data_IF_140843913578
#
_entry.id   IF_140843913578
#
_cell.length_a   1.000
_cell.length_b   1.000
_cell.length_c   1.000
_cell.angle_alpha   90.00
_cell.angle_beta   90.00
_cell.angle_gamma   90.00
#
_symmetry.space_group_name_H-M   'P 1'
#
loop_
_entity.id
_entity.type
_entity.pdbx_description
1 polymer ?
#
# COMPACT_ATOMS: atom_id res chain seq x y z
N UNK A 1 -2.52 33.62 -33.38
CA UNK A 1 -1.61 34.06 -31.87
C UNK A 1 -2.30 33.50 -31.09
N UNK A 2 -1.66 32.39 -30.15
CA UNK A 2 -2.17 31.68 -28.98
C UNK A 2 -1.37 32.75 -28.01
N UNK A 3 -2.17 33.55 -27.37
CA UNK A 3 -1.35 33.86 -25.62
C UNK A 3 -1.42 32.86 -25.01
N UNK A 4 -0.15 33.12 -24.30
CA UNK A 4 0.09 32.38 -22.83
C UNK A 4 -0.49 32.62 -21.60
N UNK A 5 -1.43 31.23 -21.87
CA UNK A 5 -2.03 31.56 -20.23
C UNK A 5 -0.95 30.90 -19.13
N UNK A 6 -0.19 32.08 -18.87
CA UNK A 6 0.16 31.77 -17.38
C UNK A 6 -0.56 31.31 -15.96
N UNK A 7 -0.86 30.46 -15.95
CA UNK A 7 -1.18 30.46 -14.12
C UNK A 7 -0.38 30.44 -13.62
N UNK A 8 -0.08 30.99 -12.87
CA UNK A 8 0.77 31.80 -11.77
C UNK A 8 -0.36 31.00 -10.72
N UNK A 9 0.13 29.58 -10.39
CA UNK A 9 -0.50 28.68 -9.46
C UNK A 9 0.72 28.75 -8.35
N UNK A 10 0.03 30.46 -7.49
CA UNK A 10 1.10 29.97 -6.12
C UNK A 10 0.75 28.88 -5.46
N UNK A 11 1.39 27.42 -5.19
CA UNK A 11 1.19 26.68 -4.20
C UNK A 11 1.18 27.07 -2.97
N UNK A 12 0.78 27.41 -2.39
CA UNK A 12 0.52 27.14 -0.61
C UNK A 12 0.74 26.14 -0.79
N UNK A 13 1.79 25.37 0.23
CA UNK A 13 1.64 24.19 0.51
C UNK A 13 1.04 23.92 1.61
N UNK A 14 -0.14 23.21 0.96
CA UNK A 14 -1.10 22.39 1.83
C UNK A 14 -0.93 21.26 2.29
N UNK A 15 -0.26 21.27 3.60
CA UNK A 15 -0.39 20.19 4.41
C UNK A 15 -1.29 19.36 4.47
N UNK A 16 -1.42 17.98 3.90
CA UNK A 16 -2.46 17.60 4.20
C UNK A 16 -2.74 16.93 6.11
N UNK A 17 -3.87 17.04 6.16
CA UNK A 17 -4.49 17.21 7.46
C UNK A 17 -4.22 15.59 7.72
N UNK A 18 -3.40 15.55 8.94
CA UNK A 18 -3.38 13.59 9.66
C UNK A 18 -4.07 13.48 11.13
N UNK A 19 -4.47 12.47 11.07
CA UNK A 19 -5.29 12.18 12.48
C UNK A 19 -4.50 10.85 12.85
N UNK A 20 -4.09 10.93 14.43
CA UNK A 20 -3.17 10.06 15.38
C UNK A 20 -4.20 9.57 16.22
N UNK A 21 -4.58 8.30 16.84
CA UNK A 21 -4.68 7.85 17.51
C UNK A 21 -3.73 7.03 17.81
N UNK A 22 -3.80 7.00 19.57
CA UNK A 22 -2.88 6.02 20.65
C UNK A 22 -3.57 5.66 21.46
N UNK A 23 -2.96 4.35 21.60
CA UNK A 23 -3.38 3.74 22.56
C UNK A 23 -2.34 3.22 23.37
N UNK A 24 -2.50 3.36 25.10
CA UNK A 24 -1.75 3.21 26.00
C UNK A 24 -2.03 2.03 27.03
N UNK A 25 -0.93 1.39 27.02
CA UNK A 25 -1.64 0.17 27.81
C UNK A 25 -0.07 0.55 28.14
N UNK A 26 0.65 0.92 29.47
CA UNK A 26 1.87 1.12 29.90
C UNK A 26 1.82 0.96 31.73
N UNK A 27 0.74 0.09 32.51
CA UNK A 27 0.53 0.25 33.77
C UNK A 27 1.65 -0.91 34.16
N UNK A 28 2.23 -1.57 33.78
CA UNK A 28 2.79 -3.01 33.97
C UNK A 28 4.48 -2.53 33.55
N UNK A 29 4.92 -1.52 33.39
CA UNK A 29 6.59 -1.72 33.10
C UNK A 29 7.23 -0.02 34.15
N UNK A 30 7.82 -0.35 34.64
CA UNK A 30 8.45 0.64 35.35
C UNK A 30 8.62 1.86 34.54
N UNK A 31 7.44 2.74 35.73
CA UNK A 31 7.54 4.90 35.77
C UNK A 31 6.38 4.58 34.01
N UNK A 32 5.59 3.80 33.98
CA UNK A 32 5.05 3.20 32.38
C UNK A 32 4.04 4.49 32.08
N UNK A 33 3.31 4.81 33.50
CA UNK A 33 2.64 5.86 33.25
C UNK A 33 3.02 7.31 32.94
N UNK A 34 4.08 7.87 33.74
CA UNK A 34 5.17 8.82 33.45
C UNK A 34 5.33 8.72 32.00
N UNK A 35 5.76 7.64 31.16
CA UNK A 35 6.33 7.47 30.15
C UNK A 35 5.12 8.05 29.37
N UNK A 36 3.76 7.08 29.50
CA UNK A 36 2.95 7.16 28.56
C UNK A 36 2.31 9.06 28.68
N UNK A 37 2.58 9.49 29.83
CA UNK A 37 2.14 11.23 29.51
C UNK A 37 3.24 11.75 29.12
N UNK A 38 4.24 11.28 28.94
CA UNK A 38 5.20 12.00 28.13
C UNK A 38 5.55 11.95 26.86
N UNK A 39 5.80 10.57 26.24
CA UNK A 39 5.24 9.93 24.83
C UNK A 39 4.36 10.70 24.32
N UNK A 40 3.13 11.13 24.86
CA UNK A 40 1.91 11.31 24.32
C UNK A 40 1.53 12.81 24.07
N UNK A 41 2.45 13.60 24.80
CA UNK A 41 2.68 14.87 24.75
C UNK A 41 3.96 15.81 23.72
N UNK A 42 4.83 14.49 23.64
CA UNK A 42 5.80 14.59 22.63
C UNK A 42 5.44 14.23 21.30
N UNK A 43 4.11 13.42 21.12
CA UNK A 43 3.76 12.75 19.81
C UNK A 43 2.82 14.29 19.47
N UNK A 44 2.01 15.03 20.36
CA UNK A 44 1.24 15.96 20.43
C UNK A 44 2.02 17.43 19.90
N UNK A 45 3.01 17.74 20.41
CA UNK A 45 3.76 19.09 19.86
C UNK A 45 4.43 18.52 18.83
N UNK A 46 4.58 17.22 18.16
CA UNK A 46 5.25 17.71 16.52
C UNK A 46 3.96 17.46 15.60
N UNK A 47 2.71 17.75 15.92
CA UNK A 47 1.28 17.38 15.02
C UNK A 47 0.92 19.32 14.28
N UNK A 48 1.11 19.28 13.42
CA UNK A 48 0.69 20.69 12.88
C UNK A 48 -0.80 21.18 14.15
N UNK A 49 -1.25 22.11 13.64
CA UNK A 49 -2.53 22.30 14.17
C UNK A 49 -3.69 22.10 14.05
N UNK A 50 -3.93 21.88 12.30
CA UNK A 50 -4.87 21.30 11.64
C UNK A 50 -4.87 19.69 12.01
N UNK A 51 -3.66 19.07 12.65
CA UNK A 51 -3.88 17.70 12.53
C UNK A 51 -5.02 17.04 13.87
N UNK A 52 -5.33 15.89 13.91
CA UNK A 52 -6.01 15.43 15.36
C UNK A 52 -5.08 14.80 15.95
N UNK A 53 -5.91 14.47 16.98
CA UNK A 53 -4.96 13.82 17.79
C UNK A 53 -6.12 13.19 19.27
N UNK A 54 -5.63 11.91 19.29
CA UNK A 54 -6.99 10.95 20.14
C UNK A 54 -6.21 10.12 21.06
N UNK A 55 -6.83 9.59 22.33
CA UNK A 55 -5.44 8.98 22.84
C UNK A 55 -7.05 7.94 23.86
N UNK A 56 -6.84 7.05 23.89
CA UNK A 56 -7.67 5.59 24.19
C UNK A 56 -6.60 4.73 25.31
N UNK A 57 -7.42 4.49 26.49
CA UNK A 57 -6.64 3.43 27.64
C UNK A 57 -8.02 3.10 28.36
N UNK A 58 -7.26 1.90 29.49
CA UNK A 58 -8.36 1.64 30.15
C UNK A 58 -8.06 3.12 31.35
N UNK A 59 -9.42 3.27 32.27
CA UNK A 59 -9.01 4.68 32.70
C UNK A 59 -10.02 4.07 34.04
N UNK A 60 -10.10 2.94 34.77
CA UNK A 60 -10.73 2.36 36.14
C UNK A 60 -11.81 2.12 35.99
N UNK A 61 -13.09 3.22 34.80
CA UNK A 61 -14.05 2.97 34.51
C UNK A 61 -14.42 1.88 32.86
N UNK A 62 -13.20 1.82 32.21
CA UNK A 62 -13.00 0.88 31.01
C UNK A 62 -12.21 1.14 30.19
N UNK A 63 -12.20 0.73 29.00
CA UNK A 63 -11.60 1.28 27.85
C UNK A 63 -12.54 1.95 27.22
N UNK A 64 -11.74 2.99 26.95
CA UNK A 64 -12.22 4.15 26.10
C UNK A 64 -11.40 5.37 26.01
N UNK A 65 -12.00 6.41 25.14
CA UNK A 65 -11.57 7.72 24.98
C UNK A 65 -10.75 8.37 26.25
N UNK A 66 -9.54 8.30 26.24
CA UNK A 66 -9.45 9.52 27.36
C UNK A 66 -9.58 11.18 26.83
N UNK A 67 -9.47 11.41 25.43
CA UNK A 67 -10.07 12.13 24.94
C UNK A 67 -10.36 11.61 23.34
N UNK A 68 -11.39 11.88 22.49
CA UNK A 68 -11.29 11.86 21.08
C UNK A 68 -10.71 12.54 20.06
N UNK A 69 -10.63 11.79 19.25
CA UNK A 69 -9.94 13.05 17.93
C UNK A 69 -10.35 14.51 18.12
N UNK A 70 -9.50 15.40 18.24
CA UNK A 70 -9.37 16.99 18.70
C UNK A 70 -8.38 17.55 18.02
N UNK A 71 -8.62 18.58 17.55
CA UNK A 71 -7.47 19.15 16.90
C UNK A 71 -6.08 19.82 17.84
N UNK A 72 -4.58 19.17 17.08
CA UNK A 72 -3.35 19.76 17.94
C UNK A 72 -3.54 20.82 17.98
N UNK A 73 -3.85 21.79 17.73
CA UNK A 73 -4.03 23.19 18.30
C UNK A 73 -4.48 23.70 19.56
N UNK A 74 -5.44 22.34 20.28
CA UNK A 74 -5.72 22.34 21.75
C UNK A 74 -4.59 21.80 22.88
N UNK A 75 -3.22 21.97 21.98
CA UNK A 75 -2.37 21.36 22.99
C UNK A 75 -2.06 21.46 24.44
N UNK A 76 -2.54 22.76 25.14
CA UNK A 76 -2.69 23.13 26.57
C UNK A 76 -3.50 22.33 27.44
N UNK A 77 -4.58 22.20 26.88
CA UNK A 77 -5.88 21.57 27.11
C UNK A 77 -5.45 20.33 26.99
N UNK A 78 -5.20 19.81 26.43
CA UNK A 78 -4.97 18.08 26.12
C UNK A 78 -3.82 17.33 26.96
N UNK A 79 -2.98 18.48 26.74
CA UNK A 79 -1.68 18.17 27.65
C UNK A 79 -2.22 18.10 29.43
N UNK A 80 -3.25 19.04 29.81
CA UNK A 80 -3.53 18.83 31.15
C UNK A 80 -4.64 17.85 31.03
N UNK A 81 -5.01 16.91 30.15
CA UNK A 81 -5.80 16.07 30.67
C UNK A 81 -5.13 14.72 30.56
N UNK A 82 -3.83 14.81 29.86
CA UNK A 82 -2.88 13.86 29.60
C UNK A 82 -2.65 13.86 30.81
N UNK A 83 -2.05 14.61 31.56
CA UNK A 83 -1.33 14.84 33.09
C UNK A 83 -1.91 14.07 34.09
N UNK A 84 -3.82 14.11 33.83
CA UNK A 84 -4.39 13.71 34.90
C UNK A 84 -4.57 12.12 35.20
N UNK A 85 -4.50 11.89 33.42
CA UNK A 85 -4.32 10.03 32.97
C UNK A 85 -3.89 9.07 33.88
N UNK A 86 -4.55 7.83 34.34
CA UNK A 86 -3.90 7.10 34.47
C UNK A 86 -4.19 5.58 33.75
N UNK A 87 -3.04 5.65 32.89
CA UNK A 87 -3.71 4.31 32.41
C UNK A 87 -3.61 2.97 32.60
N UNK A 88 -4.45 2.19 32.86
CA UNK A 88 -4.42 0.79 33.52
C UNK A 88 -4.45 -0.53 32.53
N UNK A 89 -4.44 -1.49 33.99
CA UNK A 89 -4.74 -2.64 32.78
C UNK A 89 -5.62 -2.93 31.87
N UNK A 90 -5.61 -3.37 30.74
CA UNK A 90 -6.16 -3.69 29.39
C UNK A 90 -6.01 -5.25 29.07
N UNK A 91 -7.85 -5.47 29.24
CA UNK A 91 -7.70 -6.87 28.91
C UNK A 91 -7.81 -7.42 27.27
N UNK A 92 -7.66 -6.88 26.62
CA UNK A 92 -8.21 -6.87 25.03
C UNK A 92 -7.66 -6.10 24.11
N UNK A 93 -6.80 -5.90 22.89
CA UNK A 93 -6.99 -4.87 22.29
C UNK A 93 -8.12 -3.84 21.34
N UNK A 94 -8.77 -5.25 20.82
CA UNK A 94 -10.12 -5.51 20.35
C UNK A 94 -11.11 -4.24 20.52
N UNK A 95 -11.31 -3.76 21.61
CA UNK A 95 -12.16 -2.75 22.35
C UNK A 95 -11.37 -1.37 21.75
N UNK A 96 -10.69 -1.07 22.45
CA UNK A 96 -10.20 -0.06 21.80
C UNK A 96 -9.18 0.29 20.55
N UNK A 97 -8.82 -0.51 19.65
CA UNK A 97 -8.87 -0.29 18.31
C UNK A 97 -10.03 -0.26 17.51
N UNK A 98 -11.55 -1.07 17.63
CA UNK A 98 -12.51 -1.07 17.61
C UNK A 98 -12.80 0.83 17.27
N UNK A 99 -12.39 1.00 18.48
CA UNK A 99 -13.24 2.59 18.75
C UNK A 99 -12.06 3.18 18.45
N UNK A 100 -10.80 3.31 18.12
CA UNK A 100 -10.04 4.05 17.09
C UNK A 100 -10.02 4.02 15.83
N UNK A 101 -10.62 2.97 15.30
CA UNK A 101 -10.77 2.93 14.10
C UNK A 101 -11.77 3.37 13.69
N UNK A 102 -12.74 3.30 14.67
CA UNK A 102 -14.13 4.20 14.25
C UNK A 102 -14.13 5.77 13.99
N UNK A 103 -13.30 6.07 15.33
CA UNK A 103 -12.87 7.60 15.05
C UNK A 103 -12.17 8.26 14.35
N UNK A 104 -10.90 7.08 13.58
CA UNK A 104 -10.35 7.70 12.47
C UNK A 104 -11.08 7.75 11.18
N UNK A 105 -12.41 6.82 10.91
CA UNK A 105 -13.00 6.84 9.96
C UNK A 105 -14.04 7.95 9.82
N UNK A 106 -14.23 8.03 10.77
CA UNK A 106 -14.90 9.33 10.36
C UNK A 106 -14.04 11.26 10.47
N UNK A 107 -12.74 10.93 10.78
CA UNK A 107 -12.07 12.27 10.54
C UNK A 107 -11.97 12.20 9.11
N UNK A 108 -11.88 13.49 8.59
CA UNK A 108 -11.08 13.84 6.87
C UNK A 108 -10.26 13.97 6.74
N UNK A 109 -9.27 13.18 7.56
CA UNK A 109 -7.83 13.49 7.53
C UNK A 109 -7.13 12.61 6.57
N UNK A 110 -6.24 12.90 5.77
CA UNK A 110 -5.10 12.52 4.09
C UNK A 110 -4.74 11.22 4.61
N UNK A 111 -3.87 11.60 5.79
CA UNK A 111 -3.44 10.47 6.61
C UNK A 111 -4.13 9.92 7.81
N UNK A 112 -3.64 8.77 8.26
CA UNK A 112 -4.64 8.27 9.22
C UNK A 112 -3.82 6.93 10.07
N UNK A 113 -3.29 7.50 11.15
CA UNK A 113 -2.41 6.33 11.72
C UNK A 113 -2.59 6.04 13.25
N UNK A 114 -2.71 4.88 13.84
CA UNK A 114 -2.21 4.35 15.14
C UNK A 114 -1.06 4.01 15.65
N UNK A 115 -1.14 4.49 17.25
CA UNK A 115 0.42 3.78 17.76
C UNK A 115 -0.62 3.63 18.93
N UNK A 116 0.39 1.76 18.90
CA UNK A 116 -0.07 1.19 20.01
C UNK A 116 1.16 0.68 21.08
N UNK A 117 1.34 1.36 22.15
CA UNK A 117 2.72 1.44 23.42
C UNK A 117 1.45 0.13 24.33
N UNK A 118 2.66 -1.74 24.37
CA UNK A 118 1.97 -2.24 24.99
C UNK A 118 3.01 -3.19 25.31
N UNK A 119 2.99 -3.95 27.03
CA UNK A 119 4.18 -5.21 27.04
C UNK A 119 3.30 -6.17 26.20
N UNK A 120 2.35 -6.37 25.49
CA UNK A 120 1.84 -7.65 24.86
C UNK A 120 0.86 -8.86 25.19
N UNK A 121 0.43 -7.95 26.36
CA UNK A 121 0.00 -9.39 27.05
C UNK A 121 -1.68 -9.38 26.94
N UNK A 122 -2.57 -7.84 26.82
CA UNK A 122 -3.58 -7.89 25.88
C UNK A 122 -4.16 -8.52 24.77
N UNK A 123 -5.12 -9.40 24.96
CA UNK A 123 -5.36 -10.72 23.80
C UNK A 123 -5.41 -9.48 22.73
N UNK A 124 -5.58 -10.64 21.24
CA UNK A 124 -4.83 -10.23 20.30
C UNK A 124 -6.68 -9.76 19.62
N UNK A 125 -6.18 -8.68 19.09
CA UNK A 125 -7.67 -8.48 18.06
C UNK A 125 -8.01 -9.66 16.82
N UNK A 126 -9.10 -9.40 16.50
CA UNK A 126 -9.51 -10.53 15.48
C UNK A 126 -9.16 -10.28 14.13
N UNK A 127 -9.06 -11.47 13.39
CA UNK A 127 -8.77 -10.73 11.85
C UNK A 127 -9.42 -9.89 11.11
N UNK A 128 -10.97 -9.76 11.37
CA UNK A 128 -11.52 -9.20 10.74
C UNK A 128 -11.52 -7.46 11.20
N UNK A 129 -11.21 -7.05 12.65
CA UNK A 129 -10.87 -6.13 12.67
C UNK A 129 -9.45 -5.28 11.84
N UNK A 130 -8.42 -6.43 12.39
CA UNK A 130 -7.18 -6.17 11.03
C UNK A 130 -7.69 -6.10 9.92
N UNK A 131 -8.33 -6.75 9.68
CA UNK A 131 -8.78 -6.39 8.22
C UNK A 131 -9.27 -4.91 7.48
N UNK A 132 -9.87 -4.95 8.87
CA UNK A 132 -10.72 -3.24 8.63
C UNK A 132 -9.66 -2.02 8.72
N UNK A 133 -8.98 -2.28 9.60
CA UNK A 133 -7.65 -0.95 9.21
C UNK A 133 -6.96 -0.81 7.48
N UNK A 134 -6.99 -2.17 6.95
CA UNK A 134 -6.12 -2.13 6.24
C UNK A 134 -7.53 -1.56 4.77
N UNK A 135 -8.38 -2.07 4.73
CA UNK A 135 -9.84 -1.84 4.12
C UNK A 135 -9.69 0.25 4.57
N UNK A 136 -9.83 0.68 5.55
CA UNK A 136 -10.22 2.25 5.81
C UNK A 136 -8.58 2.71 5.54
N UNK A 137 -7.45 1.91 4.90
CA UNK A 137 -6.48 3.01 4.45
C UNK A 137 -5.43 3.31 6.11
N UNK A 138 -5.66 2.78 7.16
CA UNK A 138 -5.24 2.92 8.60
C UNK A 138 -3.92 2.10 8.85
N UNK A 139 -2.76 2.80 9.03
CA UNK A 139 -1.83 1.96 9.36
C UNK A 139 -1.67 2.06 10.85
N UNK A 140 -1.27 1.02 11.22
CA UNK A 140 -1.15 0.59 13.26
C UNK A 140 0.25 0.91 12.99
N UNK A 141 1.54 1.09 14.06
CA UNK A 141 2.66 0.85 14.08
C UNK A 141 2.38 0.62 15.94
N UNK A 142 3.24 -0.14 16.06
CA UNK A 142 3.14 -1.04 17.55
C UNK A 142 4.53 -1.07 18.47
N UNK A 143 4.22 -0.69 19.48
CA UNK A 143 5.81 -0.54 20.03
C UNK A 143 5.96 -1.62 21.63
N UNK A 144 6.71 -2.20 21.60
CA UNK A 144 6.26 -3.42 22.78
C UNK A 144 7.36 -2.66 23.58
N UNK A 145 7.36 -3.27 25.05
CA UNK A 145 7.66 -2.03 25.85
C UNK A 145 8.06 -3.71 27.43
N UNK A 146 8.55 -3.49 27.65
CA UNK A 146 9.29 -4.68 29.00
C UNK A 146 8.91 -6.00 28.75
N UNK A 147 8.00 -7.06 28.02
CA UNK A 147 7.33 -7.90 27.59
C UNK A 147 7.92 -8.63 28.87
N UNK A 148 7.02 -8.89 29.72
CA UNK A 148 6.78 -9.91 30.74
C UNK A 148 6.40 -11.27 30.88
N UNK A 149 6.61 -12.48 31.86
CA UNK A 149 6.18 -13.68 31.75
C UNK A 149 5.81 -14.86 30.97
N UNK A 150 6.61 -14.23 29.64
CA UNK A 150 6.27 -15.44 28.33
C UNK A 150 5.49 -15.02 27.53
N UNK A 151 5.25 -13.37 27.63
CA UNK A 151 4.07 -12.92 26.63
C UNK A 151 4.95 -12.56 25.44
N UNK A 152 4.35 -13.24 24.15
CA UNK A 152 4.82 -13.35 22.56
C UNK A 152 4.18 -12.22 21.98
N UNK A 153 5.34 -11.21 21.91
CA UNK A 153 5.50 -9.93 21.14
C UNK A 153 5.36 -10.31 19.62
N UNK A 154 5.18 -11.28 19.28
CA UNK A 154 4.52 -11.09 18.08
C UNK A 154 3.50 -10.69 17.66
N UNK A 155 2.08 -10.97 18.67
CA UNK A 155 1.07 -10.12 18.71
C UNK A 155 1.02 -8.59 17.67
N UNK A 156 1.80 -7.96 18.62
CA UNK A 156 2.10 -6.74 18.43
C UNK A 156 2.53 -6.58 16.67
N UNK A 157 3.49 -7.29 16.28
CA UNK A 157 4.13 -7.44 15.27
C UNK A 157 3.33 -7.74 13.99
N UNK A 158 2.26 -8.92 14.38
CA UNK A 158 1.63 -9.01 13.74
C UNK A 158 0.56 -7.99 13.19
N UNK A 159 0.17 -7.34 14.31
CA UNK A 159 -1.06 -6.17 13.87
C UNK A 159 -0.01 -5.30 13.07
N UNK A 160 0.64 -4.92 13.47
CA UNK A 160 1.71 -4.08 12.78
C UNK A 160 2.17 -4.19 11.20
N UNK A 161 2.52 -5.27 10.69
CA UNK A 161 3.01 -6.05 9.76
C UNK A 161 1.56 -6.36 8.88
N UNK A 162 0.35 -6.61 8.98
CA UNK A 162 -0.83 -6.46 8.22
C UNK A 162 -1.55 -5.52 7.84
N UNK A 163 -1.28 -4.52 8.71
CA UNK A 163 -1.71 -2.74 8.60
C UNK A 163 -0.84 -2.12 8.43
N UNK A 164 0.35 -2.56 7.53
CA UNK A 164 1.51 -1.21 7.15
C UNK A 164 1.65 -0.57 7.68
N UNK A 165 2.06 -0.64 9.04
CA UNK A 165 2.53 0.02 10.05
C UNK A 165 4.30 -0.31 10.87
N UNK A 166 5.16 0.33 11.32
CA UNK A 166 6.18 -0.69 12.05
C UNK A 166 6.09 -1.10 13.66
N UNK A 167 6.89 -2.19 13.48
CA UNK A 167 7.15 -2.84 14.63
C UNK A 167 8.50 -2.38 15.48
N UNK A 168 8.07 -1.40 16.58
CA UNK A 168 9.42 -0.98 17.65
C UNK A 168 9.24 -2.16 18.77
N UNK A 169 10.78 -2.14 19.31
CA UNK A 169 11.18 -2.80 20.97
C UNK A 169 12.51 -2.45 21.02
N UNK A 170 12.12 -1.31 21.87
CA UNK A 170 13.21 -0.73 22.68
C UNK A 170 13.76 -1.05 23.75
N UNK A 171 14.91 -1.68 23.69
CA UNK A 171 15.42 -1.96 25.44
C UNK A 171 15.64 -0.87 26.25
N UNK A 172 15.48 0.38 25.99
CA UNK A 172 15.92 1.40 26.56
C UNK A 172 14.64 2.51 26.23
N UNK A 173 13.80 2.85 27.83
CA UNK A 173 12.48 3.31 27.88
C UNK A 173 13.14 4.73 27.09
N UNK A 174 14.13 5.37 27.13
CA UNK A 174 14.79 6.47 27.17
C UNK A 174 14.36 6.80 25.43
N UNK A 175 14.15 6.09 25.02
CA UNK A 175 13.92 6.08 23.44
C UNK A 175 12.44 6.09 22.77
N UNK A 176 11.28 5.75 23.83
CA UNK A 176 10.42 6.13 23.55
C UNK A 176 9.63 7.18 22.96
N UNK A 177 10.15 8.42 23.49
CA UNK A 177 10.00 10.10 22.90
C UNK A 177 10.05 9.54 21.47
N UNK A 178 11.65 9.61 21.08
CA UNK A 178 11.55 9.72 19.63
C UNK A 178 10.96 8.72 18.90
N UNK A 179 10.89 7.60 19.25
CA UNK A 179 9.96 6.62 18.48
C UNK A 179 8.49 7.33 18.04
N UNK A 180 7.83 7.80 19.09
CA UNK A 180 6.66 8.48 19.07
C UNK A 180 6.53 9.84 18.23
N UNK A 181 7.51 10.63 18.16
CA UNK A 181 7.94 12.06 17.60
C UNK A 181 8.11 11.23 16.16
N UNK A 182 8.88 10.31 15.53
CA UNK A 182 9.26 9.86 14.41
C UNK A 182 7.54 9.52 13.87
N UNK A 183 7.09 8.55 14.95
CA UNK A 183 5.54 8.49 13.99
C UNK A 183 4.81 9.16 14.02
N UNK A 184 4.77 10.22 14.47
CA UNK A 184 3.52 11.30 14.69
C UNK A 184 4.29 12.28 13.24
N UNK A 185 5.48 12.16 13.00
CA UNK A 185 6.47 13.39 12.37
C UNK A 185 5.67 12.47 10.48
N UNK A 186 5.31 11.58 10.56
CA UNK A 186 4.84 10.50 9.16
C UNK A 186 3.28 11.14 8.74
N UNK A 187 2.62 11.48 9.52
CA UNK A 187 1.11 12.31 9.37
C UNK A 187 1.44 13.81 8.94
N UNK A 188 2.93 14.57 9.13
CA UNK A 188 3.04 16.05 9.42
C UNK A 188 3.60 16.25 7.73
N UNK A 189 4.56 14.92 7.07
CA UNK A 189 5.01 15.11 6.36
C UNK A 189 4.44 15.52 4.76
N UNK A 190 4.70 16.58 4.22
CA UNK A 190 4.14 17.26 3.19
C UNK A 190 3.93 15.84 2.28
N UNK A 191 2.85 15.51 1.47
CA UNK A 191 3.09 14.53 0.32
C UNK A 191 3.60 15.03 -0.57
N UNK A 192 4.30 16.08 -1.25
CA UNK A 192 4.96 16.81 -1.89
C UNK A 192 6.39 17.30 -1.82
N UNK A 193 7.12 16.51 -1.96
CA UNK A 193 8.67 17.03 -1.39
C UNK A 193 8.92 17.68 -2.73
N UNK A 194 9.01 19.18 -2.87
CA UNK A 194 9.79 20.06 -3.53
C UNK A 194 11.76 20.23 -2.95
N UNK A 195 12.36 19.31 -3.06
CA UNK A 195 13.60 19.64 -2.84
C UNK A 195 14.17 18.81 -3.90
N UNK A 196 15.61 19.06 -3.75
CA UNK A 196 16.37 18.72 -4.74
C UNK A 196 16.86 16.81 -3.98
N UNK A 197 16.77 16.04 -4.77
CA UNK A 197 16.56 14.83 -4.24
C UNK A 197 17.46 13.67 -5.81
N UNK A 198 18.59 13.52 -5.20
CA UNK A 198 19.15 12.61 -6.19
C UNK A 198 18.56 10.93 -5.60
N UNK A 199 18.06 10.03 -6.55
CA UNK A 199 17.49 8.91 -6.21
C UNK A 199 18.18 7.69 -5.74
N UNK A 200 18.33 6.72 -5.03
CA UNK A 200 19.65 5.65 -5.12
C UNK A 200 18.75 4.52 -5.67
N UNK A 201 19.89 3.54 -6.34
CA UNK A 201 19.12 1.98 -6.58
C UNK A 201 18.86 1.56 -5.15
N UNK A 202 17.40 0.99 -5.10
CA UNK A 202 17.25 0.08 -3.87
C UNK A 202 17.33 -1.73 -4.07
N UNK A 203 16.30 -1.50 -5.16
CA UNK A 203 16.74 -2.99 -5.93
C UNK A 203 17.37 -2.96 -7.45
N UNK A 204 18.18 -4.02 -7.92
CA UNK A 204 18.70 -3.94 -9.22
C UNK A 204 17.58 -4.39 -10.43
N UNK A 205 17.49 -3.76 -11.26
CA UNK A 205 16.51 -4.13 -12.36
C UNK A 205 16.84 -4.15 -13.56
N UNK A 206 16.33 -5.00 -14.58
CA UNK A 206 16.57 -4.43 -15.92
C UNK A 206 16.34 -3.36 -16.35
N UNK A 207 15.31 -2.71 -16.09
CA UNK A 207 14.88 -1.15 -16.49
C UNK A 207 16.20 0.26 -16.22
N UNK A 208 17.13 -0.10 -15.23
CA UNK A 208 18.03 0.53 -14.98
C UNK A 208 19.29 0.00 -15.72
N UNK A 209 19.36 -1.06 -16.59
CA UNK A 209 20.66 -2.22 -16.93
C UNK A 209 21.77 -0.96 -18.18
N UNK A 210 22.53 -0.85 -17.84
CA UNK A 210 23.63 -0.12 -18.48
C UNK A 210 23.43 1.73 -18.62
N UNK A 211 22.42 1.87 -17.60
CA UNK A 211 22.17 3.67 -17.41
C UNK A 211 23.41 4.28 -16.41
N UNK A 212 23.86 3.73 -15.83
CA UNK A 212 25.06 4.61 -14.39
C UNK A 212 24.12 5.20 -13.52
N UNK A 213 24.60 5.97 -13.20
CA UNK A 213 23.55 7.29 -11.97
C UNK A 213 22.38 7.57 -12.78
N UNK A 214 21.26 7.85 -12.21
CA UNK A 214 20.15 8.39 -12.51
C UNK A 214 20.59 9.73 -12.00
N UNK A 215 19.88 10.89 -12.40
CA UNK A 215 19.84 12.36 -12.30
C UNK A 215 18.87 12.47 -11.32
N UNK A 216 19.37 13.70 -10.44
CA UNK A 216 18.72 14.12 -9.31
C UNK A 216 17.17 14.43 -10.30
N UNK A 217 16.13 14.83 -9.07
CA UNK A 217 14.75 15.16 -9.33
C UNK A 217 14.55 16.55 -8.38
N UNK A 218 14.04 17.59 -8.83
CA UNK A 218 13.82 18.91 -7.81
C UNK A 218 12.64 18.38 -7.03
N UNK A 219 12.10 17.31 -6.83
CA UNK A 219 10.44 17.22 -6.36
C UNK A 219 10.35 15.82 -6.59
N UNK A 220 9.86 15.03 -5.85
CA UNK A 220 8.54 13.76 -5.78
C UNK A 220 7.46 14.31 -5.16
N UNK A 221 6.52 12.96 -4.82
CA UNK A 221 5.43 12.71 -4.30
C UNK A 221 6.02 11.61 -3.28
N UNK A 222 5.50 11.62 -2.09
CA UNK A 222 6.04 10.65 -1.15
C UNK A 222 4.69 9.71 -0.99
N UNK A 223 5.42 8.56 -1.22
CA UNK A 223 4.35 7.43 -0.80
C UNK A 223 4.57 6.17 -0.22
N UNK A 224 3.77 5.48 0.51
CA UNK A 224 4.72 3.85 0.66
C UNK A 224 4.38 2.86 -0.14
N UNK A 225 5.66 1.98 -0.14
CA UNK A 225 5.59 1.05 -0.86
C UNK A 225 4.61 -0.02 -0.49
N UNK A 226 3.53 -0.48 -1.42
CA UNK A 226 2.40 -1.61 -1.55
C UNK A 226 3.09 -2.82 -1.23
N UNK A 227 2.88 -3.92 -0.42
CA UNK A 227 2.58 -5.49 -0.17
C UNK A 227 3.20 -5.73 -1.21
N UNK A 228 4.62 -6.49 -1.85
CA UNK A 228 4.84 -7.46 -3.21
C UNK A 228 5.11 -6.28 -4.13
N UNK A 229 5.40 -4.97 -4.19
CA UNK A 229 5.85 -4.00 -4.95
C UNK A 229 7.30 -4.08 -4.69
N UNK A 230 7.64 -3.90 -5.62
CA UNK A 230 9.45 -4.00 -5.55
C UNK A 230 9.95 -2.07 -6.01
N UNK A 231 10.42 -1.80 -5.10
CA UNK A 231 10.83 -0.56 -5.03
C UNK A 231 12.45 -0.37 -5.77
N UNK A 232 12.56 0.26 -7.20
CA UNK A 232 13.96 -0.05 -8.21
C UNK A 232 14.69 1.10 -7.52
N UNK A 233 14.39 2.28 -7.43
CA UNK A 233 14.47 3.80 -6.63
C UNK A 233 13.68 4.23 -5.61
N UNK A 234 14.75 4.77 -4.76
CA UNK A 234 14.00 5.43 -3.52
C UNK A 234 14.74 6.63 -3.59
N UNK A 235 13.99 7.49 -2.93
CA UNK A 235 14.39 8.94 -1.97
C UNK A 235 15.82 8.64 -0.85
N UNK A 236 16.37 9.55 -0.68
CA UNK A 236 17.08 9.98 0.17
C UNK A 236 17.05 9.58 1.41
N UNK A 237 15.83 9.17 2.19
CA UNK A 237 15.62 8.37 3.80
C UNK A 237 16.44 7.55 3.89
N UNK A 238 16.90 7.08 4.92
CA UNK A 238 17.91 6.21 5.13
C UNK A 238 17.01 4.73 5.66
N UNK A 239 15.76 5.37 6.97
CA UNK A 239 15.24 4.67 7.46
C UNK A 239 13.52 4.19 7.09
N UNK A 240 13.27 4.83 6.13
CA UNK A 240 12.24 4.45 5.26
C UNK A 240 12.08 4.53 4.06
N UNK A 241 11.71 3.99 3.51
CA UNK A 241 11.72 3.85 1.62
C UNK A 241 10.70 4.82 1.08
N UNK A 242 11.39 5.82 -0.02
CA UNK A 242 10.29 6.49 -0.31
C UNK A 242 10.14 6.52 -1.84
N UNK A 243 9.54 5.46 -2.09
CA UNK A 243 9.41 4.89 -3.49
C UNK A 243 9.55 6.24 -4.64
N UNK A 244 11.07 6.44 -5.70
CA UNK A 244 10.82 6.99 -6.56
C UNK A 244 10.10 6.61 -7.63
N UNK A 245 10.96 5.24 -7.82
CA UNK A 245 10.20 3.88 -9.16
C UNK A 245 10.13 2.45 -8.37
N UNK A 246 8.84 2.49 -8.21
CA UNK A 246 8.61 0.63 -7.87
C UNK A 246 7.76 -0.04 -8.85
N UNK A 247 8.09 -0.97 -9.09
CA UNK A 247 7.17 -2.29 -10.22
C UNK A 247 6.17 -2.90 -9.07
N UNK A 248 5.01 -3.30 -10.16
CA UNK A 248 3.64 -4.12 -9.07
C UNK A 248 3.65 -5.06 -10.25
N UNK A 249 3.32 -6.26 -9.85
CA UNK A 249 2.57 -7.54 -10.71
C UNK A 249 1.03 -7.50 -9.82
N UNK A 250 -0.32 -7.12 -11.04
CA UNK A 250 -1.57 -7.00 -10.82
C UNK A 250 -2.55 -8.16 -11.82
N UNK A 251 -2.28 -9.15 -11.52
CA UNK A 251 -3.22 -10.13 -12.29
C UNK A 251 -1.99 -10.41 -13.31
N UNK A 252 -2.00 -10.45 -14.47
CA UNK A 252 -1.46 -11.17 -15.28
C UNK A 252 -0.66 -9.96 -15.87
N UNK A 253 -0.71 -8.54 -15.30
CA UNK A 253 -0.13 -7.48 -16.03
C UNK A 253 0.94 -6.90 -15.14
N UNK A 254 1.65 -6.17 -15.53
CA UNK A 254 3.17 -5.02 -14.53
C UNK A 254 2.41 -3.98 -14.96
N UNK A 255 2.73 -3.22 -13.59
CA UNK A 255 2.44 -1.67 -13.56
C UNK A 255 3.98 -1.42 -13.13
N UNK A 256 4.15 0.25 -13.33
CA UNK A 256 4.83 0.98 -12.96
C UNK A 256 4.56 2.49 -12.15
N UNK A 257 5.05 2.52 -11.30
CA UNK A 257 5.08 4.12 -10.84
C UNK A 257 6.26 4.47 -10.14
N UNK A 258 6.34 5.99 -10.98
CA UNK A 258 7.25 6.99 -10.73
C UNK A 258 6.44 8.41 -10.09
N UNK A 259 7.09 8.67 -9.34
CA UNK A 259 6.52 9.65 -8.07
C UNK A 259 7.15 11.24 -8.25
N UNK A 260 8.05 11.02 -8.96
CA UNK A 260 8.18 12.05 -9.84
C UNK A 260 7.38 12.56 -11.01
N UNK A 261 8.39 13.58 -11.85
CA UNK A 261 7.44 13.85 -13.38
C UNK A 261 8.79 13.60 -14.40
N UNK A 262 7.98 13.74 -15.46
CA UNK A 262 9.18 13.86 -16.49
C UNK A 262 8.79 15.47 -17.71
N UNK A 263 8.37 15.96 -16.37
CA UNK A 263 8.36 17.93 -17.12
C UNK A 263 9.78 18.56 -16.36
N UNK A 264 9.58 19.85 -16.60
CA UNK A 264 10.61 20.71 -17.02
C UNK A 264 10.52 20.93 -15.09
N UNK A 265 9.22 20.84 -14.21
CA UNK A 265 9.04 21.37 -12.95
C UNK A 265 9.84 20.38 -12.02
N UNK A 266 10.16 18.73 -11.88
CA UNK A 266 10.78 17.74 -11.11
C UNK A 266 11.68 17.47 -12.12
N UNK A 267 11.43 17.37 -12.79
CA UNK A 267 12.12 16.09 -14.06
C UNK A 267 13.45 16.82 -15.07
N UNK A 268 13.75 18.08 -15.10
CA UNK A 268 14.29 18.61 -15.94
C UNK A 268 15.69 18.57 -16.38
N UNK A 269 16.34 17.75 -15.33
CA UNK A 269 17.37 16.86 -15.58
C UNK A 269 17.36 15.41 -16.10
N UNK A 270 16.31 15.11 -15.77
CA UNK A 270 16.16 13.60 -16.85
C UNK A 270 15.97 13.31 -18.03
N UNK A 271 14.93 15.08 -18.11
CA UNK A 271 14.80 15.20 -19.87
C UNK A 271 16.16 15.69 -20.07
N UNK A 272 16.93 15.76 -20.18
CA UNK A 272 18.21 16.77 -20.82
C UNK A 272 19.11 15.62 -20.55
N UNK A 273 18.89 13.94 -19.55
CA UNK A 273 20.20 12.73 -19.33
C UNK A 273 19.75 11.93 -21.12
N UNK A 274 21.34 11.62 -20.86
CA UNK A 274 21.11 11.10 -22.13
C UNK A 274 20.85 9.25 -22.24
N UNK A 275 20.49 8.89 -20.74
CA UNK A 275 20.04 7.41 -20.59
C UNK A 275 18.42 7.51 -20.28
N UNK A 276 17.81 9.11 -21.11
CA UNK A 276 16.79 9.22 -20.50
C UNK A 276 16.03 8.09 -21.68
N UNK A 277 16.03 8.22 -23.11
CA UNK A 277 15.26 7.00 -23.96
C UNK A 277 15.65 5.99 -23.51
N UNK A 278 16.78 5.44 -23.53
CA UNK A 278 16.48 3.98 -22.96
C UNK A 278 16.01 3.81 -22.00
N UNK A 279 16.22 4.56 -20.85
CA UNK A 279 15.26 4.47 -19.75
C UNK A 279 13.59 3.99 -19.67
N UNK A 280 13.34 4.82 -20.28
CA UNK A 280 11.74 4.99 -21.08
C UNK A 280 11.41 3.96 -21.90
N UNK A 281 12.27 3.41 -22.69
CA UNK A 281 12.20 2.13 -23.60
C UNK A 281 12.43 1.05 -22.80
N UNK A 282 13.43 0.83 -21.64
CA UNK A 282 13.63 -0.25 -20.91
C UNK A 282 11.97 -0.51 -19.89
N UNK A 283 11.77 0.77 -19.85
CA UNK A 283 10.55 0.70 -18.53
C UNK A 283 9.55 0.07 -18.99
N UNK A 284 9.04 0.52 -20.11
CA UNK A 284 8.16 -0.08 -20.88
C UNK A 284 8.35 -1.19 -21.84
N UNK A 285 9.11 -2.01 -22.08
CA UNK A 285 9.48 -3.12 -22.21
C UNK A 285 9.48 -4.30 -20.95
N UNK A 286 9.64 -3.75 -19.62
CA UNK A 286 9.31 -4.37 -18.52
C UNK A 286 8.31 -4.68 -18.25
N UNK A 287 7.05 -3.40 -18.20
CA UNK A 287 5.42 -2.95 -18.37
C UNK A 287 4.72 -4.03 -19.24
N UNK A 288 5.48 -3.65 -20.51
CA UNK A 288 4.85 -4.49 -21.72
C UNK A 288 4.38 -6.21 -21.56
N UNK A 289 3.47 -6.78 -21.56
CA UNK A 289 3.12 -7.84 -21.92
C UNK A 289 4.51 -8.39 -23.24
N UNK A 290 5.41 -9.81 -22.46
CA UNK A 290 5.96 -10.64 -22.94
C UNK A 290 5.19 -11.21 -24.64
N UNK A 291 5.21 -10.42 -25.87
CA UNK A 291 5.05 -11.19 -26.57
C UNK A 291 5.49 -12.53 -26.64
N UNK A 292 4.59 -13.44 -26.80
CA UNK A 292 4.96 -14.70 -26.82
C UNK A 292 4.92 -15.38 -28.15
N UNK A 293 6.24 -16.03 -28.12
CA UNK A 293 6.72 -16.60 -29.32
C UNK A 293 5.86 -17.48 -29.96
N UNK A 294 4.61 -17.20 -30.54
CA UNK A 294 3.54 -18.44 -30.23
C UNK A 294 2.59 -17.82 -31.58
N UNK A 295 2.12 -19.12 -32.47
CA UNK A 295 1.59 -18.74 -33.75
C UNK A 295 0.25 -18.10 -33.35
N UNK A 296 -0.06 -19.01 -31.98
CA UNK A 296 -1.58 -18.29 -31.28
C UNK A 296 -1.41 -17.05 -30.51
N UNK A 297 -2.76 -16.99 -30.79
CA UNK A 297 -3.26 -15.23 -30.38
C UNK A 297 -4.50 -15.81 -29.31
N UNK A 298 -4.84 -15.59 -28.54
CA UNK A 298 -5.36 -15.36 -27.44
C UNK A 298 -6.64 -14.28 -27.17
N UNK A 299 -7.92 -14.47 -27.34
CA UNK A 299 -8.73 -13.32 -27.23
C UNK A 299 -9.27 -13.90 -26.13
N UNK A 300 -9.91 -12.90 -24.64
CA UNK A 300 -10.51 -13.16 -23.52
C UNK A 300 -11.37 -12.07 -23.14
N UNK A 301 -12.76 -12.30 -23.07
CA UNK A 301 -13.74 -11.24 -22.86
C UNK A 301 -14.95 -11.93 -21.63
N UNK A 302 -15.99 -11.25 -20.97
CA UNK A 302 -16.93 -11.62 -20.59
C UNK A 302 -18.18 -10.99 -21.52
N UNK A 303 -19.37 -11.87 -21.56
CA UNK A 303 -20.39 -12.40 -22.04
C UNK A 303 -21.55 -12.50 -21.82
N UNK A 304 -22.17 -11.22 -20.85
CA UNK A 304 -23.17 -11.93 -19.97
C UNK A 304 -22.55 -12.73 -18.61
N UNK A 305 -22.91 -13.99 -18.26
CA UNK A 305 -22.83 -14.68 -17.49
C UNK A 305 -21.49 -15.58 -17.77
N UNK A 306 -21.53 -15.63 -18.58
CA UNK A 306 -20.09 -16.27 -19.71
C UNK A 306 -18.61 -15.98 -19.99
N UNK A 307 -17.55 -16.50 -19.64
CA UNK A 307 -16.40 -16.24 -20.00
C UNK A 307 -15.91 -17.27 -21.19
N UNK A 308 -15.60 -16.04 -22.08
CA UNK A 308 -15.52 -16.43 -23.68
C UNK A 308 -13.70 -16.59 -23.62
N UNK A 309 -13.11 -18.14 -24.22
CA UNK A 309 -12.03 -18.10 -25.09
C UNK A 309 -11.72 -18.04 -26.24
N UNK A 310 -11.61 -17.23 -26.93
CA UNK A 310 -10.96 -17.27 -28.60
C UNK A 310 -9.48 -17.50 -28.99
N UNK A 311 -9.18 -18.61 -29.58
CA UNK A 311 -8.11 -18.92 -29.96
C UNK A 311 -7.48 -18.74 -31.16
N UNK A 312 -6.57 -18.28 -32.25
CA UNK A 312 -6.46 -17.33 -33.49
C UNK A 312 -5.39 -18.12 -33.70
N UNK A 313 -5.34 -19.06 -34.56
CA UNK A 313 -3.97 -19.98 -35.04
C UNK A 313 -3.49 -19.23 -36.27
N UNK A 314 -2.44 -18.37 -36.13
CA UNK A 314 -1.61 -17.63 -37.39
C UNK A 314 -0.36 -18.44 -37.77
N UNK A 315 -0.08 -19.46 -37.45
CA UNK A 315 0.32 -20.57 -38.11
C UNK A 315 0.49 -20.50 -39.69
N UNK A 316 1.83 -20.77 -40.58
CA UNK A 316 1.87 -19.84 -41.51
C UNK A 316 0.89 -21.50 -42.95
N UNK A 317 1.15 -22.63 -42.07
CA UNK A 317 0.36 -23.91 -42.58
C UNK A 317 -0.93 -24.24 -42.06
N UNK A 318 -1.74 -24.56 -42.41
CA UNK A 318 -3.01 -25.31 -42.13
C UNK A 318 -3.06 -26.68 -40.86
N UNK A 319 -3.57 -26.32 -40.55
CA UNK A 319 -2.91 -27.41 -39.30
C UNK A 319 -3.99 -27.42 -38.32
N UNK A 320 -4.70 -28.62 -37.87
CA UNK A 320 -5.53 -28.69 -36.64
C UNK A 320 -4.88 -29.46 -35.65
N UNK A 321 -5.68 -28.17 -34.41
CA UNK A 321 -5.04 -28.03 -33.10
C UNK A 321 -6.21 -28.53 -32.23
N UNK A 322 -5.84 -29.43 -31.47
CA UNK A 322 -6.56 -29.74 -29.99
C UNK A 322 -6.23 -28.53 -29.04
N UNK A 323 -7.05 -27.82 -28.64
CA UNK A 323 -7.08 -26.57 -27.76
C UNK A 323 -7.58 -26.67 -26.39
N UNK A 324 -6.85 -26.78 -25.48
CA UNK A 324 -7.51 -26.72 -24.38
C UNK A 324 -7.15 -25.86 -23.24
N UNK A 325 -7.59 -24.91 -22.68
CA UNK A 325 -7.41 -23.71 -21.94
C UNK A 325 -8.02 -23.74 -20.48
N UNK A 326 -7.27 -23.80 -19.68
CA UNK A 326 -7.18 -23.48 -18.01
C UNK A 326 -7.20 -22.08 -17.70
N UNK A 327 -8.69 -21.62 -16.76
CA UNK A 327 -9.07 -20.71 -16.51
C UNK A 327 -8.69 -20.62 -14.97
N UNK A 328 -8.46 -20.13 -14.22
CA UNK A 328 -8.39 -19.00 -13.04
C UNK A 328 -9.13 -18.25 -13.04
N UNK A 329 -9.36 -18.23 -11.70
CA UNK A 329 -10.60 -16.86 -11.29
C UNK A 329 -10.93 -16.63 -9.98
N UNK A 330 -11.57 -15.70 -9.43
CA UNK A 330 -11.71 -15.64 -8.10
C UNK A 330 -11.73 -16.26 -6.87
N UNK A 331 -11.36 -16.76 -5.43
CA UNK A 331 -12.03 -17.80 -4.85
C UNK A 331 -10.72 -19.09 -5.18
N UNK A 332 -9.83 -18.93 -5.82
CA UNK A 332 -8.78 -19.94 -6.17
C UNK A 332 -9.17 -20.79 -6.95
N UNK A 333 -10.30 -20.76 -7.61
CA UNK A 333 -11.64 -21.84 -8.75
C UNK A 333 -10.65 -21.60 -9.75
N UNK A 334 -10.40 -23.15 -10.48
CA UNK A 334 -9.77 -23.06 -11.51
C UNK A 334 -10.89 -24.21 -12.66
N UNK A 335 -10.94 -23.82 -13.90
CA UNK A 335 -11.69 -24.83 -14.58
C UNK A 335 -10.62 -25.32 -15.79
N UNK A 336 -11.03 -26.10 -16.50
CA UNK A 336 -10.42 -26.56 -17.85
C UNK A 336 -11.41 -26.49 -18.54
N UNK A 337 -11.45 -25.90 -20.12
CA UNK A 337 -12.34 -25.57 -21.20
C UNK A 337 -11.46 -26.22 -22.30
N UNK A 338 -12.19 -27.06 -23.02
CA UNK A 338 -11.82 -27.50 -24.22
C UNK A 338 -12.54 -26.43 -25.24
N UNK A 339 -11.35 -25.66 -26.02
CA UNK A 339 -12.47 -25.23 -27.25
C UNK A 339 -12.18 -25.60 -28.45
N UNK A 340 -13.47 -25.43 -28.88
CA UNK A 340 -14.00 -26.44 -30.34
C UNK A 340 -13.92 -25.05 -31.75
N UNK A 341 -13.06 -25.95 -32.98
CA UNK A 341 -13.20 -25.24 -34.28
C UNK A 341 -14.14 -24.33 -34.15
N UNK A 342 -14.39 -23.35 -34.52
CA UNK A 342 -15.84 -21.93 -34.63
C UNK A 342 -15.38 -21.32 -36.00
N UNK A 343 -14.07 -22.00 -37.19
CA UNK A 343 -14.20 -21.03 -38.06
C UNK A 343 -12.41 -22.06 -38.58
N UNK A 344 -12.17 -21.30 -39.61
CA UNK A 344 -10.58 -21.69 -40.36
C UNK A 344 -9.72 -20.96 -38.73
N UNK A 345 -9.43 -21.58 -38.55
CA UNK A 345 -7.93 -21.53 -37.71
C UNK A 345 -8.46 -20.78 -36.36
N UNK A 346 -9.88 -21.03 -35.88
CA UNK A 346 -10.43 -20.27 -34.83
C UNK A 346 -11.02 -21.31 -34.35
N UNK A 347 -10.55 -21.08 -32.79
CA UNK A 347 -11.20 -22.10 -31.72
C UNK A 347 -11.97 -21.21 -30.85
N UNK A 348 -13.36 -21.59 -30.48
CA UNK A 348 -13.77 -21.16 -28.86
C UNK A 348 -14.45 -22.21 -28.25
N UNK A 349 -14.16 -21.45 -26.87
CA UNK A 349 -14.93 -22.27 -26.15
C UNK A 349 -15.37 -21.03 -24.72
N UNK A 350 -16.69 -21.84 -23.89
CA UNK A 350 -16.91 -20.54 -22.66
C UNK A 350 -17.25 -21.63 -21.83
N UNK A 351 -17.49 -20.84 -20.58
CA UNK A 351 -17.41 -20.86 -19.39
C UNK A 351 -17.86 -20.34 -18.41
N UNK A 352 -18.90 -21.05 -17.49
CA UNK A 352 -19.85 -19.53 -16.46
C UNK A 352 -18.53 -19.13 -15.43
N UNK A 353 -19.11 -18.24 -15.76
CA UNK A 353 -18.16 -16.29 -14.53
C UNK A 353 -18.79 -17.03 -13.22
N UNK A 354 -18.19 -17.12 -12.47
CA UNK A 354 -17.89 -18.11 -11.15
C UNK A 354 -17.77 -16.43 -9.62
N UNK A 355 -17.53 -15.43 -10.29
CA UNK A 355 -17.34 -14.25 -9.62
C UNK A 355 -16.67 -13.02 -10.24
N UNK A 356 -16.87 -12.19 -9.21
CA UNK A 356 -16.54 -10.52 -9.95
C UNK A 356 -14.75 -10.65 -9.55
N UNK A 357 -13.83 -10.44 -10.57
CA UNK A 357 -12.43 -10.03 -10.69
C UNK A 357 -11.96 -10.47 -11.78
N UNK A 358 -10.29 -10.48 -11.49
CA UNK A 358 -9.31 -11.01 -12.38
C UNK A 358 -9.79 -12.45 -12.98
N UNK A 359 -9.67 -12.81 -13.92
CA UNK A 359 -9.79 -14.34 -14.86
C UNK A 359 -8.50 -14.15 -15.52
N UNK A 360 -7.50 -15.37 -14.98
CA UNK A 360 -6.18 -15.81 -15.97
C UNK A 360 -6.35 -16.96 -16.74
N UNK A 361 -6.32 -16.88 -18.00
CA UNK A 361 -6.37 -17.95 -19.14
C UNK A 361 -5.11 -18.17 -19.68
N UNK A 362 -4.70 -19.46 -19.58
CA UNK A 362 -3.78 -20.29 -19.66
C UNK A 362 -4.26 -21.45 -21.29
N UNK A 363 -3.95 -20.65 -22.78
CA UNK A 363 -4.57 -21.84 -23.35
C UNK A 363 -3.34 -22.34 -24.34
N UNK A 364 -3.53 -23.96 -23.92
CA UNK A 364 -1.82 -24.76 -24.75
C UNK A 364 -2.72 -25.32 -26.37
N UNK A 365 -2.30 -25.18 -27.50
CA UNK A 365 -2.83 -26.10 -28.65
C UNK A 365 -1.95 -26.95 -29.07
N UNK A 366 -2.11 -28.39 -28.98
CA UNK A 366 -1.51 -29.62 -29.54
C UNK A 366 -1.68 -29.99 -30.70
N UNK A 367 -0.99 -30.74 -31.41
CA UNK A 367 -1.02 -31.04 -33.08
C UNK A 367 -0.12 -31.44 -33.46
N UNK A 368 0.33 -30.85 -35.21
CA UNK A 368 1.38 -31.15 -35.78
C UNK A 368 2.95 -29.87 -34.95
N UNK A 369 3.80 -30.99 -34.63
CA UNK A 369 4.63 -29.72 -34.74
C UNK A 369 4.81 -29.22 -33.10
N UNK A 370 5.20 -28.22 -32.64
CA UNK A 370 6.14 -27.61 -31.14
C UNK A 370 4.31 -27.09 -30.63
N UNK A 371 3.74 -27.33 -29.66
CA UNK A 371 2.52 -26.78 -28.87
C UNK A 371 2.72 -25.73 -28.63
N UNK A 372 1.31 -25.03 -29.40
CA UNK A 372 1.86 -23.49 -29.09
C UNK A 372 0.95 -23.29 -27.67
N UNK A 373 1.49 -22.59 -26.79
CA UNK A 373 0.69 -21.61 -25.50
C UNK A 373 0.95 -20.35 -25.93
N UNK A 374 -0.42 -19.81 -24.92
CA UNK A 374 -0.59 -18.28 -24.53
C UNK A 374 -0.94 -18.22 -23.23
N UNK A 375 -0.70 -17.00 -22.76
CA UNK A 375 -1.45 -16.85 -21.58
C UNK A 375 -1.94 -15.23 -21.70
N UNK A 376 -3.11 -15.05 -21.05
CA UNK A 376 -4.35 -13.62 -21.35
C UNK A 376 -4.68 -14.01 -20.16
N UNK A 377 -6.00 -13.02 -20.13
CA UNK A 377 -6.80 -12.91 -19.22
C UNK A 377 -7.71 -11.75 -19.26
N UNK A 378 -8.72 -11.78 -18.44
CA UNK A 378 -9.46 -10.04 -18.36
C UNK A 378 -10.23 -10.18 -17.21
N UNK A 379 -11.03 -9.15 -16.92
CA UNK A 379 -11.28 -8.78 -15.33
C UNK A 379 -13.10 -8.45 -15.65
N UNK A 380 -14.15 -9.13 -14.67
CA UNK A 380 -15.30 -8.57 -13.95
C UNK A 380 -15.46 -7.77 -12.78
N UNK A 381 -16.12 -6.26 -13.56
CA UNK A 381 -15.44 -5.35 -12.63
C UNK A 381 -16.90 -5.20 -11.61
N UNK A 382 -16.64 -5.00 -10.17
CA UNK A 382 -17.50 -4.56 -9.23
C UNK A 382 -18.56 -3.44 -10.21
N UNK A 383 -20.02 -4.10 -9.39
CA UNK A 383 -20.98 -2.30 -10.37
C UNK A 383 -20.76 -1.36 -10.25
N UNK A 384 -20.81 -0.49 -10.78
CA UNK A 384 -20.72 0.76 -10.58
C UNK A 384 -21.23 1.39 -9.24
N UNK A 385 -22.10 0.45 -8.86
CA UNK A 385 -22.86 1.04 -7.72
C UNK A 385 -21.84 1.14 -5.96
N UNK A 386 -21.15 -0.02 -6.50
CA UNK A 386 -20.17 -0.61 -5.65
C UNK A 386 -18.53 0.19 -5.21
N UNK A 387 -18.66 1.60 -6.71
CA UNK A 387 -17.23 2.72 -6.45
C UNK A 387 -17.70 3.53 -6.52
N UNK A 388 -18.59 3.42 -5.43
CA UNK A 388 -19.31 5.06 -5.13
C UNK A 388 -19.20 5.02 -3.54
N UNK A 389 -18.07 5.03 -3.00
CA UNK A 389 -17.77 4.60 -2.07
C UNK A 389 -16.41 5.52 -1.19
#
# INVERSE_FOLDING_TARGET
>A
EALPVSMDVSTKKVLPKGALALILHTCEFPEGNTWAKRIAKEAMRVLNEKDEVGILAWTGAGEGWVFPLTPAKEYERLAAIVNRCEPGDMPSFATTMQMGLDGLKKSDAAVRHMIIISDGDPSPPSPELVKGFRDARVSVSTIAVSPHGGVDPGVLQAIAKETGGRYYFPKDPSKLPSIFIKEAKTLTRSMIQEKEVKPSIEFPSQILKGLGEVPPLKGYVLTTPKLRSETILKGPEKEEIDPVLSVWRFGVGRTAAFTGDFSPRWGAKWLEWEGFRPFVKQLAVDISRVAQESDLRLRTFAAGEKGIVVIEDHHPSDRFLDVVAKVAGPGERAETVRLKPSGPRLYQGEFPLWGRGSYQVFAEGAGEGKPGRVLGGFSVPYSAEYLRF
#
